data_IF_074689989370
#
_entry.id   IF_074689989370
#
_cell.length_a   1.000
_cell.length_b   1.000
_cell.length_c   1.000
_cell.angle_alpha   90.00
_cell.angle_beta   90.00
_cell.angle_gamma   90.00
#
_symmetry.space_group_name_H-M   'P 1'
#
loop_
_entity.id
_entity.type
_entity.pdbx_description
1 polymer ?
#
# COMPACT_ATOMS: atom_id res chain seq x y z
N UNK A 1 -9.37 -12.76 -9.57
CA UNK A 1 -8.45 -12.86 -7.81
C UNK A 1 -9.46 -12.13 -7.63
N UNK A 2 -10.04 -12.70 -6.22
CA UNK A 2 -10.38 -12.08 -4.94
C UNK A 2 -9.32 -11.91 -3.46
N UNK A 3 -9.54 -11.30 -2.77
CA UNK A 3 -8.81 -11.06 -1.84
C UNK A 3 -9.41 -12.39 -0.38
N UNK A 4 -8.25 -12.52 -0.16
CA UNK A 4 -7.87 -13.93 1.22
C UNK A 4 -7.69 -15.33 -0.05
N UNK A 5 -7.49 -15.37 -1.05
CA UNK A 5 -7.22 -16.75 -1.75
C UNK A 5 -5.61 -17.15 -1.56
N UNK A 6 -5.51 -17.90 -1.87
CA UNK A 6 -4.02 -18.98 -2.25
C UNK A 6 -4.09 -18.88 -3.12
N UNK A 7 -2.73 -18.98 -3.71
CA UNK A 7 -2.34 -19.18 -5.54
C UNK A 7 -1.20 -19.93 -4.84
N UNK A 8 -0.60 -21.00 -5.44
CA UNK A 8 0.85 -21.98 -5.74
C UNK A 8 1.31 -22.05 -6.62
N UNK A 9 2.80 -21.10 -6.84
CA UNK A 9 3.44 -21.07 -7.87
C UNK A 9 4.65 -21.85 -7.42
N UNK A 10 5.30 -22.92 -7.96
CA UNK A 10 6.46 -23.39 -8.41
C UNK A 10 6.82 -24.33 -6.48
N UNK A 11 5.61 -24.23 -6.15
CA UNK A 11 5.38 -24.68 -4.53
C UNK A 11 5.98 -23.33 -3.70
N UNK A 12 5.56 -22.46 -3.61
CA UNK A 12 5.71 -20.90 -3.13
C UNK A 12 4.09 -20.56 -3.26
N UNK A 13 3.44 -20.36 -1.75
CA UNK A 13 2.14 -20.66 -1.74
C UNK A 13 2.14 -18.65 -1.21
N UNK A 14 1.30 -18.13 -2.00
CA UNK A 14 0.93 -16.70 -1.94
C UNK A 14 -0.30 -16.29 -1.81
N UNK A 15 -0.92 -15.39 -0.82
CA UNK A 15 -2.27 -14.93 -0.51
C UNK A 15 -2.16 -14.18 -1.32
N UNK A 16 -3.51 -13.74 -1.79
CA UNK A 16 -4.12 -12.52 -2.34
C UNK A 16 -4.62 -11.19 -1.23
N UNK A 17 -4.34 -10.51 -1.36
CA UNK A 17 -4.95 -9.59 -0.50
C UNK A 17 -5.62 -8.53 -1.33
N UNK A 18 -6.80 -8.40 -0.79
CA UNK A 18 -7.52 -6.95 -1.61
C UNK A 18 -7.61 -6.10 -0.78
N UNK A 19 -6.49 -4.48 -1.44
CA UNK A 19 -6.14 -3.79 -0.95
C UNK A 19 -5.94 -2.18 -2.10
N UNK A 20 -7.84 -2.12 -1.68
CA UNK A 20 -8.40 -0.99 -2.82
C UNK A 20 -7.65 0.19 -1.83
N UNK A 21 -7.62 1.19 -2.91
CA UNK A 21 -7.39 2.65 -2.71
C UNK A 21 -6.42 3.32 -3.59
N UNK A 22 -5.67 3.06 -4.69
CA UNK A 22 -5.34 3.39 -5.96
C UNK A 22 -6.27 3.30 -6.41
N UNK A 23 -7.03 1.81 -6.74
CA UNK A 23 -7.86 1.33 -7.67
C UNK A 23 -9.05 0.59 -6.43
N UNK A 24 -10.44 0.53 -6.58
CA UNK A 24 -10.89 -0.57 -6.63
C UNK A 24 -10.81 -1.88 -6.08
N UNK A 25 -9.98 -2.62 -7.34
CA UNK A 25 -9.51 -3.67 -7.46
C UNK A 25 -8.33 -4.27 -7.11
N UNK A 26 -7.40 -3.01 -6.77
CA UNK A 26 -6.38 -3.04 -6.26
C UNK A 26 -5.96 -4.35 -5.25
N UNK A 27 -4.64 -5.13 -5.71
CA UNK A 27 -4.23 -6.00 -4.83
C UNK A 27 -2.76 -6.58 -4.69
N UNK A 28 -2.18 -6.98 -3.18
CA UNK A 28 -1.14 -7.00 -2.76
C UNK A 28 -0.96 -8.36 -2.96
N UNK A 29 0.34 -9.17 -2.96
CA UNK A 29 0.31 -10.59 -2.98
C UNK A 29 1.06 -10.68 -1.32
N UNK A 30 1.00 -11.27 -0.70
CA UNK A 30 1.84 -12.06 0.19
C UNK A 30 2.33 -13.22 0.16
N UNK A 31 3.28 -13.42 0.49
CA UNK A 31 4.39 -14.96 0.55
C UNK A 31 4.71 -14.93 2.00
N UNK A 32 4.08 -15.50 2.68
CA UNK A 32 4.24 -15.47 3.99
C UNK A 32 5.46 -16.01 4.75
N UNK A 33 6.00 -17.42 4.37
CA UNK A 33 7.19 -18.34 4.33
C UNK A 33 8.41 -17.32 4.33
N UNK A 34 8.41 -16.59 3.60
CA UNK A 34 9.46 -15.41 3.32
C UNK A 34 9.47 -14.19 3.94
N UNK A 35 8.28 -13.82 4.10
CA UNK A 35 7.62 -12.16 4.53
C UNK A 35 7.69 -11.67 3.14
N UNK A 36 7.49 -11.84 2.01
CA UNK A 36 8.10 -11.03 0.87
C UNK A 36 6.26 -10.51 0.48
N UNK A 37 6.28 -8.96 0.47
CA UNK A 37 4.82 -8.73 0.49
C UNK A 37 5.17 -7.78 -0.98
N UNK A 38 3.90 -8.20 -2.09
CA UNK A 38 4.33 -7.34 -3.29
C UNK A 38 3.05 -6.80 -3.37
N UNK A 39 3.58 -4.80 -3.63
CA UNK A 39 2.78 -4.11 -3.39
C UNK A 39 2.17 -3.19 -4.24
N UNK A 40 2.65 -3.40 -5.50
CA UNK A 40 2.01 -3.11 -7.04
C UNK A 40 1.74 -1.42 -6.66
N UNK A 41 1.11 -1.03 -6.81
CA UNK A 41 0.84 0.70 -6.87
C UNK A 41 0.79 1.22 -5.48
N UNK A 42 0.56 0.15 -4.48
CA UNK A 42 0.18 0.72 -2.93
C UNK A 42 1.29 1.12 -2.02
N UNK A 43 2.20 0.56 -2.19
CA UNK A 43 3.88 1.16 -1.66
C UNK A 43 4.94 1.22 -2.31
N UNK A 44 5.04 2.72 -2.61
CA UNK A 44 6.45 2.99 -3.26
C UNK A 44 7.20 4.07 -3.26
N UNK A 45 8.70 4.01 -3.56
CA UNK A 45 9.05 5.60 -2.97
C UNK A 45 9.48 6.35 -4.29
N UNK A 46 7.38 7.41 -4.31
CA UNK A 46 7.35 8.25 -5.37
C UNK A 46 6.53 8.92 -4.72
N UNK A 47 5.63 9.52 -5.94
CA UNK A 47 4.16 9.75 -5.13
C UNK A 47 2.88 8.73 -5.21
N UNK A 48 2.48 8.92 -4.16
CA UNK A 48 1.37 8.28 -3.79
C UNK A 48 0.12 9.04 -4.56
N UNK A 49 -0.71 8.22 -5.48
CA UNK A 49 -1.38 8.78 -6.31
C UNK A 49 -2.77 8.58 -5.90
N UNK A 50 -3.34 9.50 -5.11
CA UNK A 50 -5.15 9.30 -4.32
C UNK A 50 -5.98 10.17 -4.92
N UNK A 51 -5.69 10.94 -5.99
CA UNK A 51 -6.73 12.14 -5.92
C UNK A 51 -7.81 11.88 -7.55
N UNK A 52 -7.21 10.63 -8.29
CA UNK A 52 -7.69 10.45 -9.30
C UNK A 52 -9.87 10.18 -9.09
N UNK A 53 -10.63 10.23 -9.56
CA UNK A 53 -11.77 10.02 -9.29
C UNK A 53 -12.30 8.36 -8.75
N UNK A 54 -11.31 7.60 -9.57
CA UNK A 54 -11.38 6.33 -9.42
C UNK A 54 -10.45 5.86 -7.77
N UNK A 55 -9.43 6.29 -7.20
CA UNK A 55 -8.83 6.66 -6.11
C UNK A 55 -9.51 6.83 -4.39
N UNK A 56 -9.75 6.14 -3.62
CA UNK A 56 -10.12 6.19 -2.42
C UNK A 56 -9.02 6.51 -1.53
N UNK A 57 -8.86 7.98 -0.96
CA UNK A 57 -8.21 7.73 0.41
C UNK A 57 -8.05 6.85 1.45
N UNK A 58 -10.00 6.92 1.83
CA UNK A 58 -10.00 6.38 3.44
C UNK A 58 -9.58 5.02 2.99
N UNK A 59 -10.06 4.11 2.06
CA UNK A 59 -9.92 2.57 1.55
C UNK A 59 -8.20 2.66 1.85
N UNK A 60 -7.33 3.95 1.24
CA UNK A 60 -6.54 3.42 0.63
C UNK A 60 -5.20 3.46 2.04
N UNK A 61 -6.16 3.86 3.43
CA UNK A 61 -5.76 3.87 5.04
C UNK A 61 -5.69 2.38 5.33
N UNK A 62 -7.10 2.22 5.09
CA UNK A 62 -7.40 0.86 5.83
C UNK A 62 -6.76 -0.48 4.99
N UNK A 63 -6.16 -0.32 3.90
CA UNK A 63 -5.46 -0.86 3.42
C UNK A 63 -3.88 -1.19 3.91
N UNK A 64 -3.11 0.29 3.93
CA UNK A 64 -2.03 0.62 4.51
C UNK A 64 -2.38 0.10 5.85
N UNK A 65 -3.24 0.14 7.01
CA UNK A 65 -3.15 -0.73 7.79
C UNK A 65 -3.53 -1.86 8.06
N UNK A 66 -4.17 -2.56 7.21
CA UNK A 66 -4.32 -4.06 7.04
C UNK A 66 -2.48 -4.59 6.38
N UNK A 67 -1.75 -4.52 5.97
CA UNK A 67 -0.44 -4.67 5.65
C UNK A 67 0.44 -4.65 6.70
N UNK A 68 0.19 -3.63 7.06
CA UNK A 68 1.00 -3.04 8.57
C UNK A 68 0.85 -4.00 9.49
N UNK A 69 0.22 -4.50 9.55
CA UNK A 69 -0.24 -6.08 10.35
C UNK A 69 0.59 -7.45 10.52
N UNK A 70 1.25 -6.82 8.65
CA UNK A 70 2.17 -8.28 8.29
C UNK A 70 3.20 -8.66 8.52
N UNK A 71 3.99 -9.79 9.16
CA UNK A 71 5.46 -9.39 9.30
C UNK A 71 6.11 -9.79 8.24
N UNK A 72 6.43 -8.26 7.52
CA UNK A 72 6.69 -7.92 6.19
C UNK A 72 8.69 -8.22 6.52
N UNK A 73 9.33 -8.89 5.45
CA UNK A 73 10.61 -8.39 5.94
C UNK A 73 11.19 -7.77 4.52
N UNK A 74 10.78 -8.16 3.57
CA UNK A 74 10.78 -7.49 2.20
C UNK A 74 9.84 -6.77 1.46
N UNK A 75 9.26 -5.60 0.71
CA UNK A 75 8.77 -5.54 -0.18
C UNK A 75 8.90 -5.13 -1.65
N UNK A 76 8.07 -5.34 -2.18
CA UNK A 76 8.94 -5.72 -3.14
C UNK A 76 7.24 -4.44 -4.53
N UNK A 77 7.63 -3.37 -4.86
CA UNK A 77 7.00 -2.70 -5.73
C UNK A 77 6.73 -2.62 -7.10
N UNK A 78 5.69 -2.48 -8.21
CA UNK A 78 5.48 -2.60 -9.81
C UNK A 78 6.27 -1.98 -10.45
N UNK A 79 6.84 -0.76 -9.54
CA UNK A 79 7.91 0.26 -10.51
C UNK A 79 8.90 0.84 -9.69
N UNK A 80 9.30 1.86 -10.12
CA UNK A 80 10.08 2.78 -9.08
C UNK A 80 11.61 2.24 -8.62
N UNK A 81 11.95 2.09 -7.07
CA UNK A 81 13.17 1.57 -6.54
C UNK A 81 12.48 0.28 -6.08
N UNK A 82 13.44 -0.72 -5.91
CA UNK A 82 13.11 -1.77 -5.21
C UNK A 82 13.90 -2.15 -3.96
N UNK A 83 14.67 -1.28 -3.55
CA UNK A 83 15.04 -1.05 -2.15
C UNK A 83 14.24 -0.79 -1.10
N UNK A 84 13.75 -0.87 -0.88
CA UNK A 84 12.07 -0.24 0.29
C UNK A 84 12.21 -1.12 1.42
N UNK A 85 12.89 -0.87 2.50
CA UNK A 85 12.72 -0.58 3.97
C UNK A 85 10.99 -1.38 4.17
N UNK A 86 10.58 -2.25 4.99
CA UNK A 86 9.33 -2.69 5.57
C UNK A 86 8.49 -1.58 6.33
N UNK A 87 9.84 -0.36 6.93
CA UNK A 87 9.17 0.01 8.13
C UNK A 87 8.35 1.68 7.22
N UNK A 88 8.68 1.73 5.91
CA UNK A 88 7.99 2.58 4.58
C UNK A 88 6.52 2.41 5.14
N UNK A 89 6.33 1.09 5.18
CA UNK A 89 4.89 0.71 5.36
C UNK A 89 3.65 1.29 6.61
N UNK A 90 4.68 1.07 7.87
CA UNK A 90 4.18 1.75 8.90
C UNK A 90 4.64 3.35 8.79
N UNK A 91 5.01 4.03 8.24
CA UNK A 91 5.40 5.55 8.05
C UNK A 91 3.94 6.05 7.24
N UNK A 92 3.68 5.26 6.11
CA UNK A 92 3.08 6.00 5.21
C UNK A 92 1.69 5.55 5.96
N UNK A 93 1.28 4.57 6.62
CA UNK A 93 0.18 4.00 7.26
C UNK A 93 -0.21 5.31 8.35
N UNK A 94 0.99 5.95 9.35
CA UNK A 94 1.01 7.13 10.48
C UNK A 94 0.48 8.25 9.80
N UNK A 95 1.06 8.15 8.48
CA UNK A 95 1.08 10.03 8.04
C UNK A 95 -0.33 10.43 7.42
N UNK A 96 -0.98 8.81 7.01
CA UNK A 96 -2.39 8.77 6.37
C UNK A 96 -3.51 9.04 7.74
N UNK A 97 -2.73 8.49 8.44
CA UNK A 97 -4.05 8.53 9.86
C UNK A 97 -3.87 9.87 10.66
N UNK A 98 -2.46 10.45 10.66
CA UNK A 98 -2.54 12.28 10.56
C UNK A 98 -3.49 13.19 9.64
N UNK A 99 -2.82 12.81 8.45
CA UNK A 99 -4.11 13.58 7.42
C UNK A 99 -5.45 13.03 8.13
N UNK A 100 -6.21 12.01 8.37
CA UNK A 100 -7.32 11.77 8.37
C UNK A 100 -7.50 12.70 9.97
N UNK A 101 -7.25 12.32 10.84
CA UNK A 101 -7.11 13.25 12.08
C UNK A 101 -7.36 14.74 11.84
N UNK A 102 -6.59 15.58 10.90
CA UNK A 102 -6.35 17.07 10.45
C UNK A 102 -7.80 17.20 9.46
N UNK A 103 -8.50 15.92 8.54
CA UNK A 103 -9.85 16.38 8.30
C UNK A 103 -9.05 16.50 6.24
N UNK A 104 -7.98 16.24 6.62
CA UNK A 104 -7.29 16.34 4.91
C UNK A 104 -7.22 15.26 4.00
N UNK A 105 -7.47 13.76 4.81
CA UNK A 105 -7.46 12.85 3.82
C UNK A 105 -8.80 12.20 3.04
N UNK A 106 -9.11 13.28 1.69
CA UNK A 106 -10.09 13.49 0.84
C UNK A 106 -9.40 14.29 -0.43
N UNK A 107 -10.12 13.66 -1.58
CA UNK A 107 -9.73 14.30 -2.69
C UNK A 107 -9.85 15.72 -2.73
N UNK A 108 -8.65 16.74 -3.03
CA UNK A 108 -8.94 17.77 -3.07
C UNK A 108 -7.92 18.75 -1.97
N UNK A 109 -7.43 17.83 -1.18
CA UNK A 109 -6.77 18.69 -0.47
C UNK A 109 -5.22 18.65 -0.89
N UNK A 110 -4.54 18.28 -1.22
CA UNK A 110 -3.19 18.49 -2.53
C UNK A 110 -1.86 17.84 -2.39
N UNK A 111 -0.90 17.92 -1.65
CA UNK A 111 0.03 17.31 -2.41
C UNK A 111 0.79 17.57 -0.88
N UNK A 112 1.38 16.24 0.19
CA UNK A 112 1.77 16.38 1.10
C UNK A 112 3.23 15.68 0.84
N UNK A 113 4.37 16.35 1.09
CA UNK A 113 5.78 15.84 0.82
C UNK A 113 6.31 14.85 2.33
N UNK A 114 6.57 14.01 2.36
CA UNK A 114 7.30 13.35 3.39
C UNK A 114 8.86 12.68 3.25
N UNK A 115 9.23 13.43 2.61
CA UNK A 115 10.76 13.20 1.56
C UNK A 115 10.76 12.22 1.01
N UNK A 116 11.24 10.44 1.26
CA UNK A 116 11.55 9.93 0.29
C UNK A 116 10.16 9.59 -1.07
N UNK A 117 9.24 9.79 -0.15
CA UNK A 117 8.01 9.93 -1.08
C UNK A 117 6.65 10.84 -1.08
N UNK A 118 5.67 11.10 -1.57
CA UNK A 118 4.91 11.97 -1.53
C UNK A 118 3.39 11.30 -1.47
N UNK A 119 1.94 11.79 -1.18
CA UNK A 119 1.03 11.84 -1.34
C UNK A 119 0.40 12.67 -2.30
N UNK A 120 -0.59 12.52 -2.97
CA UNK A 120 -1.35 13.87 -3.89
C UNK A 120 -2.68 12.71 -3.73
N UNK A 121 -3.31 13.94 -3.12
CA UNK A 121 -5.12 14.25 -2.40
C UNK A 121 -6.14 14.59 -3.39
#
# INVERSE_FOLDING_TARGET
LHGGEYKIFGGRRIEVLHTPGHSPGHMCFWEKEKGYLYTSDLVYKDRLTAWFPSTDPQAYLQSLEKIAELPVKRVFPAHHSLDIQPEIIIRMRDAFRQLKTKGQLHHGSGIFDYGDWSVWL
#
